data_IF_809248194263
#
_entry.id   IF_809248194263
#
_cell.length_a   1.000
_cell.length_b   1.000
_cell.length_c   1.000
_cell.angle_alpha   90.00
_cell.angle_beta   90.00
_cell.angle_gamma   90.00
#
_symmetry.space_group_name_H-M   'P 1'
#
loop_
_entity.id
_entity.type
_entity.pdbx_description
1 polymer ?
#
# COMPACT_ATOMS: atom_id res chain seq x y z
N UNK A 1 27.26 7.02 -44.76
CA UNK A 1 27.29 6.85 -42.97
C UNK A 1 27.05 7.28 -42.30
N UNK A 2 27.54 8.66 -42.18
CA UNK A 2 27.41 9.93 -41.23
C UNK A 2 25.77 9.75 -41.18
N UNK A 3 25.13 9.82 -42.01
CA UNK A 3 23.45 10.28 -42.10
C UNK A 3 22.87 8.72 -41.09
N UNK A 4 23.46 7.85 -40.90
CA UNK A 4 22.70 6.69 -40.06
C UNK A 4 22.99 6.88 -38.33
N UNK A 5 24.01 7.14 -38.42
CA UNK A 5 24.69 7.41 -37.11
C UNK A 5 23.55 8.78 -36.43
N UNK A 6 23.37 9.67 -37.07
CA UNK A 6 22.40 10.82 -36.67
C UNK A 6 21.13 10.48 -36.03
N UNK A 7 20.36 9.44 -36.95
CA UNK A 7 19.11 8.90 -36.49
C UNK A 7 19.35 7.82 -35.45
N UNK A 8 20.11 7.30 -34.92
CA UNK A 8 20.42 6.45 -34.15
C UNK A 8 20.97 7.21 -33.02
N UNK A 9 20.98 8.13 -32.58
CA UNK A 9 21.37 8.89 -31.71
C UNK A 9 20.40 9.59 -31.12
N UNK A 10 19.36 9.70 -32.20
CA UNK A 10 17.83 10.73 -32.04
C UNK A 10 17.07 9.69 -31.72
N UNK A 11 16.90 8.89 -31.68
CA UNK A 11 16.18 7.52 -31.46
C UNK A 11 16.52 7.14 -29.96
N UNK A 12 17.92 6.95 -29.63
CA UNK A 12 18.44 6.46 -28.13
C UNK A 12 17.97 7.84 -27.36
N UNK A 13 18.48 8.92 -27.91
CA UNK A 13 17.60 10.30 -27.01
C UNK A 13 16.15 10.24 -26.82
N UNK A 14 15.49 9.71 -27.74
CA UNK A 14 13.94 10.11 -27.87
C UNK A 14 13.73 8.76 -27.11
N UNK A 15 14.29 7.64 -26.62
CA UNK A 15 13.84 6.36 -25.83
C UNK A 15 14.02 6.75 -24.66
N UNK A 16 15.36 7.32 -24.14
CA UNK A 16 16.00 8.09 -22.87
C UNK A 16 14.96 8.67 -22.39
N UNK A 17 14.26 9.81 -22.74
CA UNK A 17 13.35 10.95 -22.67
C UNK A 17 12.00 10.03 -22.24
N UNK A 18 11.68 9.23 -23.00
CA UNK A 18 10.60 8.87 -22.89
C UNK A 18 10.47 7.50 -21.45
N UNK A 19 11.80 6.72 -21.04
CA UNK A 19 11.44 6.27 -19.84
C UNK A 19 11.87 7.15 -18.73
N UNK A 20 12.16 8.42 -18.46
CA UNK A 20 11.79 8.98 -17.64
C UNK A 20 10.09 9.23 -17.35
N UNK A 21 9.41 9.04 -17.81
CA UNK A 21 7.99 9.00 -16.95
C UNK A 21 7.91 8.22 -15.81
N UNK A 22 7.96 8.97 -14.92
CA UNK A 22 8.22 9.27 -13.23
C UNK A 22 7.25 8.02 -12.92
N UNK A 23 8.31 6.82 -12.63
CA UNK A 23 7.48 6.55 -11.17
C UNK A 23 7.56 7.32 -10.19
N UNK A 24 6.42 7.81 -10.25
CA UNK A 24 5.52 8.36 -8.31
C UNK A 24 6.25 7.86 -7.61
N UNK A 25 7.26 8.17 -6.94
CA UNK A 25 7.73 7.11 -5.58
C UNK A 25 6.46 8.42 -4.91
N UNK A 26 5.62 7.41 -4.33
CA UNK A 26 4.42 7.99 -2.94
C UNK A 26 5.29 8.46 -1.85
N UNK A 27 5.30 9.85 -2.13
CA UNK A 27 5.92 10.71 -0.88
C UNK A 27 4.97 9.82 0.95
N UNK A 28 5.73 8.71 1.01
CA UNK A 28 5.45 8.46 2.58
C UNK A 28 5.69 8.90 3.75
N UNK A 29 4.68 9.55 4.43
CA UNK A 29 5.38 10.06 5.51
C UNK A 29 4.53 9.68 6.91
N UNK A 30 5.47 9.82 7.47
CA UNK A 30 5.57 8.99 9.06
C UNK A 30 4.33 9.65 10.11
N UNK A 31 3.16 8.40 9.93
CA UNK A 31 1.97 9.16 11.03
C UNK A 31 2.49 8.83 12.55
N UNK A 32 2.53 9.99 13.15
CA UNK A 32 2.66 10.27 14.43
C UNK A 32 2.11 8.97 15.73
N UNK A 33 1.17 8.97 15.43
CA UNK A 33 -0.03 8.04 16.32
C UNK A 33 0.65 6.65 15.65
N UNK A 34 0.21 5.89 15.01
CA UNK A 34 0.28 4.64 14.44
C UNK A 34 2.14 4.42 14.26
N UNK A 35 3.25 5.15 14.10
CA UNK A 35 4.00 4.63 13.67
C UNK A 35 4.30 4.31 12.56
N UNK A 36 3.30 4.29 11.37
CA UNK A 36 3.24 3.75 10.33
C UNK A 36 3.56 4.92 8.85
N UNK A 37 4.11 4.02 8.36
CA UNK A 37 4.11 5.36 7.05
C UNK A 37 3.52 5.05 6.10
N UNK A 38 2.58 6.37 5.72
CA UNK A 38 1.73 6.51 5.06
C UNK A 38 1.53 7.59 3.75
N UNK A 39 0.93 7.44 2.59
CA UNK A 39 0.68 7.87 1.61
C UNK A 39 -0.01 9.76 2.18
N UNK A 40 0.53 11.08 1.62
CA UNK A 40 0.30 11.98 2.06
C UNK A 40 -1.31 12.15 1.64
N UNK A 41 -1.33 12.85 2.93
CA UNK A 41 -3.33 12.77 2.67
C UNK A 41 -3.92 11.82 3.53
N UNK A 42 -2.95 11.03 4.14
CA UNK A 42 -3.61 9.79 4.82
C UNK A 42 -3.11 9.72 5.95
N UNK A 43 -4.61 9.43 7.20
CA UNK A 43 -4.48 9.39 8.87
C UNK A 43 -4.60 8.24 9.07
N UNK A 44 -3.62 7.57 10.07
CA UNK A 44 -4.64 5.90 10.60
C UNK A 44 -4.68 6.35 12.22
N UNK A 45 -5.73 5.40 12.86
CA UNK A 45 -5.61 5.35 14.09
C UNK A 45 -5.88 3.61 14.88
N UNK A 46 -5.54 3.26 15.58
CA UNK A 46 -5.47 2.41 16.44
C UNK A 46 -7.03 2.39 17.26
N UNK A 47 -8.01 1.64 16.54
CA UNK A 47 -8.91 1.39 16.88
C UNK A 47 -9.48 -0.18 17.99
N UNK A 48 -8.53 -1.09 17.62
CA UNK A 48 -8.41 -1.81 18.98
C UNK A 48 -7.33 -2.91 18.54
N UNK A 49 -6.73 -3.54 20.26
CA UNK A 49 -5.18 -4.02 20.33
C UNK A 49 -6.19 -5.58 20.78
N UNK A 50 -5.45 -6.13 19.57
CA UNK A 50 -6.65 -7.61 19.57
C UNK A 50 -5.88 -8.54 20.99
N UNK A 51 -6.24 -8.57 22.17
CA UNK A 51 -5.77 -9.27 22.95
C UNK A 51 -5.37 -11.39 22.83
N UNK A 52 -4.48 -11.59 23.46
CA UNK A 52 -3.86 -13.12 22.64
C UNK A 52 -5.10 -14.25 23.14
N UNK A 53 -6.22 -13.90 24.04
CA UNK A 53 -7.45 -14.51 24.10
C UNK A 53 -8.36 -14.68 22.31
N UNK A 54 -7.82 -13.87 21.84
CA UNK A 54 -8.11 -13.71 20.54
C UNK A 54 -7.33 -14.35 19.24
N UNK A 55 -6.56 -14.62 19.09
CA UNK A 55 -5.60 -14.83 18.42
C UNK A 55 -4.84 -13.96 17.40
N UNK A 56 -4.55 -14.37 16.54
CA UNK A 56 -3.92 -13.37 15.21
C UNK A 56 -4.75 -13.35 14.17
N UNK A 57 -5.35 -12.22 14.01
CA UNK A 57 -5.96 -11.80 12.85
C UNK A 57 -5.73 -11.85 11.75
N UNK A 58 -6.47 -12.84 10.29
CA UNK A 58 -6.01 -12.97 9.50
C UNK A 58 -6.66 -12.70 8.04
N UNK A 59 -8.12 -12.82 8.34
CA UNK A 59 -9.03 -11.67 7.39
C UNK A 59 -10.31 -11.07 8.46
N UNK A 60 -10.69 -10.68 7.51
CA UNK A 60 -11.57 -9.55 7.44
C UNK A 60 -12.61 -8.79 6.37
N UNK A 61 -13.94 -8.93 6.93
CA UNK A 61 -14.75 -7.94 6.11
C UNK A 61 -15.87 -7.29 6.72
N UNK A 62 -16.32 -6.88 6.06
CA UNK A 62 -17.79 -5.98 6.31
C UNK A 62 -19.17 -6.40 6.51
N UNK A 63 -19.61 -6.95 7.71
CA UNK A 63 -21.28 -7.02 7.50
C UNK A 63 -22.04 -5.86 7.10
N UNK A 64 -23.23 -6.02 6.53
CA UNK A 64 -24.34 -5.21 5.76
C UNK A 64 -24.68 -4.04 7.10
N UNK A 65 -24.19 -4.22 8.39
CA UNK A 65 -24.36 -2.88 8.91
C UNK A 65 -23.02 -2.32 9.54
N UNK A 66 -21.64 -2.49 8.32
CA UNK A 66 -20.64 -1.91 8.50
C UNK A 66 -20.05 -1.90 9.88
N UNK A 67 -20.11 -3.28 10.15
CA UNK A 67 -19.72 -3.70 11.69
C UNK A 67 -18.20 -4.59 10.56
N UNK A 68 -16.99 -4.54 11.33
CA UNK A 68 -16.31 -5.63 10.91
C UNK A 68 -16.21 -7.03 11.72
N UNK A 69 -15.87 -7.81 10.79
CA UNK A 69 -16.18 -9.41 11.07
C UNK A 69 -14.55 -9.64 10.87
N UNK A 70 -14.42 -10.42 11.92
CA UNK A 70 -12.45 -10.58 11.53
C UNK A 70 -12.46 -12.02 11.84
N UNK A 71 -11.49 -12.59 11.41
CA UNK A 71 -10.91 -14.58 12.14
C UNK A 71 -9.48 -14.51 12.35
N UNK A 72 -9.73 -15.48 13.76
CA UNK A 72 -8.28 -16.34 13.68
C UNK A 72 -7.57 -17.02 13.18
N UNK A 73 -6.47 -16.96 12.64
CA UNK A 73 -5.79 -17.97 12.17
C UNK A 73 -5.26 -19.45 12.51
N UNK A 74 -5.72 -19.53 13.68
CA UNK A 74 -6.14 -20.90 14.51
C UNK A 74 -7.16 -21.42 14.85
N UNK A 75 -7.96 -21.40 15.78
CA UNK A 75 -9.05 -22.15 17.05
C UNK A 75 -9.62 -21.32 17.35
N UNK A 76 -9.34 -19.97 17.96
CA UNK A 76 -9.81 -18.77 18.15
C UNK A 76 -10.94 -18.51 18.12
N UNK A 77 -11.61 -18.27 16.83
CA UNK A 77 -13.01 -18.65 15.80
C UNK A 77 -12.74 -17.03 15.37
N UNK A 78 -13.99 -16.58 15.01
CA UNK A 78 -14.88 -15.31 14.41
C UNK A 78 -14.98 -14.51 15.61
N UNK A 79 -14.70 -13.27 15.44
CA UNK A 79 -14.81 -12.19 16.51
C UNK A 79 -15.49 -11.15 15.50
N UNK A 80 -16.64 -10.12 15.78
CA UNK A 80 -17.26 -8.60 15.26
C UNK A 80 -16.65 -7.40 16.35
N UNK A 81 -16.44 -6.84 15.73
CA UNK A 81 -15.57 -5.80 16.08
C UNK A 81 -17.04 -4.10 15.89
N UNK A 82 -17.52 -4.03 16.90
CA UNK A 82 -18.84 -3.13 17.19
C UNK A 82 -19.26 -1.70 17.43
#
# INVERSE_FOLDING_TARGET
MQSQMKYAILWITVCIALCNSRASAEHLVLDADTQINLPSGFDAELLYEVPASQGSWVAMAFDPKGRLIVSDQDDKGVFRLT
#
